data_IF_500493537241
#
_entry.id   IF_500493537241
#
_cell.length_a   1.000
_cell.length_b   1.000
_cell.length_c   1.000
_cell.angle_alpha   90.00
_cell.angle_beta   90.00
_cell.angle_gamma   90.00
#
_symmetry.space_group_name_H-M   'P 1'
#
loop_
_entity.id
_entity.type
_entity.pdbx_description
1 polymer ?
#
# COMPACT_ATOMS: atom_id res chain seq x y z
N UNK A 1 5.64 -18.17 -1.27
CA UNK A 1 5.39 -17.10 -0.35
C UNK A 1 4.21 -16.31 -0.64
N UNK A 2 3.59 -16.04 0.28
CA UNK A 2 2.24 -14.63 0.37
C UNK A 2 2.49 -13.57 1.34
N UNK A 3 3.00 -12.51 0.94
CA UNK A 3 3.00 -11.50 1.91
C UNK A 3 1.66 -10.69 1.97
N UNK A 4 1.16 -10.57 2.66
CA UNK A 4 -0.43 -9.94 3.23
C UNK A 4 -0.12 -8.63 4.28
N UNK A 5 -0.10 -7.50 3.68
CA UNK A 5 0.64 -6.76 5.14
C UNK A 5 -0.86 -5.73 4.92
N UNK A 6 -1.69 -5.77 4.16
CA UNK A 6 -3.23 -4.89 3.82
C UNK A 6 -4.38 -4.89 3.30
N UNK A 7 -4.19 -6.42 3.49
CA UNK A 7 -5.86 -6.75 2.80
C UNK A 7 -7.00 -6.82 3.70
N UNK A 8 -6.66 -6.32 4.75
CA UNK A 8 -8.06 -6.25 5.83
C UNK A 8 -8.38 -4.98 4.96
N UNK A 9 -7.40 -3.74 4.37
CA UNK A 9 -8.12 -2.57 3.88
C UNK A 9 -9.17 -2.91 2.60
N UNK A 10 -10.52 -3.32 2.29
CA UNK A 10 -10.85 -3.54 1.36
C UNK A 10 -12.21 -2.71 1.16
N UNK A 11 -12.68 -2.07 0.03
CA UNK A 11 -13.21 -1.03 0.19
C UNK A 11 -14.73 -1.49 -0.70
N UNK A 12 -14.79 -2.08 -1.84
CA UNK A 12 -16.21 -2.54 -2.41
C UNK A 12 -16.16 -3.78 -3.37
N UNK A 13 -15.38 -4.01 -2.74
CA UNK A 13 -15.43 -5.84 -2.94
C UNK A 13 -15.25 -6.55 -2.13
N UNK A 14 -16.02 -8.18 -2.57
CA UNK A 14 -15.85 -9.36 -1.73
C UNK A 14 -14.40 -9.69 -1.57
N UNK A 15 -14.24 -10.04 0.08
CA UNK A 15 -12.90 -10.33 0.21
C UNK A 15 -12.55 -11.83 -0.43
N UNK A 16 -10.84 -11.74 -1.20
CA UNK A 16 -9.92 -12.60 -1.68
C UNK A 16 -9.85 -13.67 -0.41
N UNK A 17 -10.24 -15.03 -0.75
CA UNK A 17 -9.50 -15.75 0.35
C UNK A 17 -7.72 -15.79 0.10
N UNK A 18 -6.70 -16.11 1.28
CA UNK A 18 -5.64 -15.96 0.92
C UNK A 18 -5.00 -17.37 0.45
N UNK A 19 -4.13 -16.98 -0.58
CA UNK A 19 -3.93 -18.10 -1.27
C UNK A 19 -2.85 -19.27 0.05
N UNK A 20 -3.15 -18.94 1.37
CA UNK A 20 -2.54 -20.20 2.37
C UNK A 20 -4.59 -21.01 3.05
N UNK A 21 -4.93 -20.05 2.91
CA UNK A 21 -6.23 -20.40 3.28
C UNK A 21 -6.92 -21.32 2.43
N UNK A 22 -6.88 -20.83 0.61
CA UNK A 22 -7.01 -21.98 -0.39
C UNK A 22 -6.23 -23.52 -0.52
N UNK A 23 -5.10 -23.39 -0.32
CA UNK A 23 -4.20 -24.39 -0.15
C UNK A 23 -4.13 -25.34 0.99
N UNK A 24 -4.68 -24.65 1.98
CA UNK A 24 -5.25 -25.30 3.23
C UNK A 24 -3.83 -25.76 4.39
N UNK A 25 -4.03 -26.56 5.15
CA UNK A 25 -3.24 -26.61 6.07
C UNK A 25 -1.59 -27.53 5.65
N UNK A 26 -1.90 -28.27 5.07
CA UNK A 26 -0.96 -29.00 3.76
C UNK A 26 -0.99 -28.69 2.69
N UNK A 27 -1.01 -27.76 2.21
CA UNK A 27 -0.79 -26.58 0.85
C UNK A 27 0.87 -25.79 1.08
N UNK A 28 1.21 -25.88 0.24
CA UNK A 28 2.97 -25.08 0.13
C UNK A 28 3.04 -23.82 0.42
N UNK A 29 1.73 -23.37 0.83
CA UNK A 29 1.91 -21.87 1.24
C UNK A 29 2.66 -21.32 2.66
N UNK A 30 3.44 -20.36 2.53
CA UNK A 30 3.69 -19.44 3.75
C UNK A 30 3.69 -18.24 3.37
N UNK A 31 2.52 -18.15 4.81
CA UNK A 31 1.98 -16.83 4.94
C UNK A 31 2.87 -16.04 5.78
N UNK A 32 2.91 -14.50 5.66
CA UNK A 32 3.25 -13.65 6.25
C UNK A 32 2.29 -12.29 6.04
N UNK A 33 2.26 -11.87 7.88
CA UNK A 33 1.53 -10.78 8.16
C UNK A 33 1.75 -9.92 9.11
N UNK A 34 1.14 -8.87 9.11
CA UNK A 34 1.85 -7.66 10.16
C UNK A 34 0.65 -7.21 10.90
N UNK A 35 0.74 -6.37 11.91
CA UNK A 35 -0.56 -5.53 12.21
C UNK A 35 0.13 -4.20 12.58
N UNK A 36 1.63 -4.39 11.98
CA UNK A 36 2.05 -2.45 11.31
C UNK A 36 0.85 -1.68 10.48
N UNK A 37 0.07 -2.10 9.98
CA UNK A 37 -0.97 -1.57 8.97
C UNK A 37 -2.12 -1.49 9.55
N UNK A 38 -2.51 -2.48 10.15
CA UNK A 38 -4.10 -2.59 10.67
C UNK A 38 -4.08 -1.77 12.45
N UNK A 39 -3.22 -1.84 13.12
CA UNK A 39 -3.11 -1.04 14.09
C UNK A 39 -2.31 0.09 14.16
N UNK A 40 -0.64 -0.22 14.02
CA UNK A 40 -0.32 0.86 14.54
C UNK A 40 1.25 0.57 13.99
N UNK A 41 2.23 1.45 13.52
CA UNK A 41 3.83 0.57 12.59
C UNK A 41 4.47 0.78 14.01
N UNK A 42 4.08 1.52 15.18
CA UNK A 42 4.89 1.40 16.31
C UNK A 42 4.81 -0.18 17.34
N UNK A 43 3.95 -0.85 16.86
CA UNK A 43 3.43 -2.41 17.64
C UNK A 43 4.42 -3.31 17.10
N UNK A 44 4.99 -3.23 16.33
CA UNK A 44 5.92 -4.43 15.79
C UNK A 44 5.75 -5.64 15.76
N UNK A 45 4.54 -5.77 15.47
CA UNK A 45 4.26 -7.42 15.60
C UNK A 45 4.08 -7.88 14.27
N UNK A 46 4.69 -8.89 13.91
CA UNK A 46 4.38 -9.90 12.58
C UNK A 46 4.16 -11.01 13.06
N UNK A 47 3.56 -11.78 11.96
CA UNK A 47 3.28 -13.31 12.00
C UNK A 47 3.57 -14.36 10.65
N UNK A 48 3.57 -15.09 11.02
CA UNK A 48 3.96 -16.33 10.11
C UNK A 48 3.33 -17.45 10.37
N UNK A 49 2.43 -18.42 9.20
CA UNK A 49 1.57 -19.31 9.05
C UNK A 49 2.69 -19.94 8.43
N UNK A 50 3.02 -20.92 8.54
CA UNK A 50 4.20 -22.54 8.35
C UNK A 50 3.33 -23.41 7.72
N UNK A 51 3.23 -23.91 6.45
CA UNK A 51 2.97 -25.07 5.86
C UNK A 51 3.11 -26.31 7.09
N UNK A 52 2.45 -27.53 7.21
CA UNK A 52 2.43 -28.35 8.47
C UNK A 52 3.62 -28.88 8.19
N UNK A 53 4.06 -29.23 7.07
CA UNK A 53 5.49 -30.14 6.67
C UNK A 53 6.60 -29.27 6.86
N UNK A 54 6.62 -28.03 7.13
CA UNK A 54 8.04 -26.74 7.52
C UNK A 54 7.91 -27.14 9.23
N UNK A 55 6.96 -27.38 9.98
CA UNK A 55 7.36 -27.05 11.20
C UNK A 55 8.37 -28.25 11.81
N UNK A 56 8.11 -29.41 11.31
CA UNK A 56 9.19 -30.09 11.82
C UNK A 56 10.97 -29.54 11.83
N UNK A 57 11.30 -28.83 10.80
CA UNK A 57 12.36 -28.29 10.37
C UNK A 57 12.63 -27.04 11.21
N UNK A 58 11.55 -26.56 11.13
CA UNK A 58 11.32 -24.94 12.17
C UNK A 58 11.75 -25.15 13.35
N UNK A 59 11.22 -26.36 13.87
CA UNK A 59 11.17 -26.11 15.62
C UNK A 59 12.72 -26.60 15.69
N UNK A 60 13.48 -27.52 14.71
CA UNK A 60 14.78 -27.84 14.80
C UNK A 60 15.81 -26.79 15.08
N UNK A 61 15.60 -25.75 13.91
CA UNK A 61 16.23 -24.49 13.43
C UNK A 61 16.35 -23.44 14.78
N UNK A 62 14.73 -23.60 15.17
CA UNK A 62 14.88 -22.35 15.92
C UNK A 62 14.14 -22.53 17.60
N UNK A 63 14.58 -24.13 18.19
CA UNK A 63 14.11 -24.28 19.45
C UNK A 63 14.82 -23.45 20.47
N UNK A 64 16.37 -22.89 20.14
CA UNK A 64 16.90 -22.27 20.86
C UNK A 64 16.82 -20.59 21.00
N UNK A 65 16.15 -19.72 20.03
CA UNK A 65 15.67 -18.67 19.91
C UNK A 65 14.07 -18.44 20.45
N UNK A 66 14.39 -17.12 21.14
CA UNK A 66 13.53 -16.66 21.72
C UNK A 66 12.82 -15.56 21.00
N UNK A 67 11.18 -15.26 20.87
CA UNK A 67 10.36 -14.29 20.29
C UNK A 67 10.80 -13.06 20.92
N UNK A 68 11.10 -11.91 19.58
CA UNK A 68 11.79 -11.06 19.92
C UNK A 68 10.58 -9.73 20.28
N UNK A 69 9.03 -10.51 20.36
CA UNK A 69 8.08 -9.61 20.88
C UNK A 69 7.38 -10.22 22.30
N UNK A 70 7.45 -9.07 23.01
CA UNK A 70 6.97 -9.22 24.11
C UNK A 70 5.66 -9.90 24.63
N UNK A 71 5.57 -10.86 25.47
CA UNK A 71 4.76 -11.61 26.09
C UNK A 71 3.76 -10.81 26.33
N UNK A 72 3.72 -9.69 26.70
CA UNK A 72 2.87 -8.79 27.53
C UNK A 72 2.27 -8.15 26.24
N UNK A 73 2.54 -7.41 25.08
CA UNK A 73 2.33 -7.23 24.09
C UNK A 73 1.83 -8.22 23.03
N UNK A 74 2.12 -9.37 23.08
CA UNK A 74 1.30 -10.27 22.55
C UNK A 74 0.15 -10.54 23.19
N UNK A 75 -0.05 -10.83 24.63
CA UNK A 75 -1.88 -11.20 25.34
C UNK A 75 -2.38 -9.91 25.02
N UNK A 76 -1.65 -8.45 24.89
CA UNK A 76 -2.88 -7.48 24.91
C UNK A 76 -3.15 -7.67 23.36
N UNK A 77 -2.52 -7.96 22.48
CA UNK A 77 -2.96 -8.00 21.45
C UNK A 77 -3.99 -8.88 20.97
N UNK A 78 -3.80 -10.08 21.99
CA UNK A 78 -4.92 -11.20 21.94
C UNK A 78 -6.26 -10.96 22.28
N UNK A 79 -6.03 -10.33 23.47
CA UNK A 79 -7.25 -9.30 24.22
C UNK A 79 -7.64 -8.85 23.37
N UNK A 80 -7.08 -7.85 22.71
CA UNK A 80 -7.94 -6.60 21.65
C UNK A 80 -8.60 -7.42 20.52
N UNK A 81 -8.35 -8.63 19.88
CA UNK A 81 -8.50 -9.08 19.23
C UNK A 81 -9.94 -10.07 19.57
N UNK A 82 -9.83 -10.87 20.48
CA UNK A 82 -11.05 -11.32 21.58
C UNK A 82 -12.07 -10.80 21.95
N UNK A 83 -11.61 -9.89 22.07
CA UNK A 83 -12.73 -8.43 23.35
C UNK A 83 -13.96 -8.36 21.89
N UNK A 84 -12.91 -8.52 20.33
CA UNK A 84 -13.84 -8.24 19.26
C UNK A 84 -13.54 -6.27 19.26
N UNK A 85 -12.21 -5.15 19.86
CA UNK A 85 -12.02 -4.13 19.90
C UNK A 85 -10.66 -4.40 18.40
N UNK A 86 -10.49 -5.32 17.88
CA UNK A 86 -9.62 -5.40 16.43
C UNK A 86 -10.55 -5.14 15.42
N UNK A 87 -12.08 -6.17 15.17
CA UNK A 87 -12.96 -5.69 14.42
C UNK A 87 -13.20 -4.58 14.06
N UNK A 88 -14.00 -4.03 15.72
CA UNK A 88 -14.43 -2.32 15.56
C UNK A 88 -13.45 -1.49 14.93
N UNK A 89 -12.42 -1.69 15.18
CA UNK A 89 -11.32 -0.49 14.93
C UNK A 89 -11.07 -1.03 13.32
N UNK A 90 -10.76 -2.00 12.43
CA UNK A 90 -11.12 -2.47 11.18
C UNK A 90 -12.52 -1.79 10.34
N UNK A 91 -13.55 -1.84 11.56
CA UNK A 91 -14.51 -1.18 10.29
C UNK A 91 -14.64 0.26 10.17
N UNK A 92 -13.94 0.91 11.63
CA UNK A 92 -13.77 2.06 11.42
C UNK A 92 -12.66 3.27 11.06
N UNK A 93 -11.91 2.17 10.55
CA UNK A 93 -10.51 2.16 9.70
C UNK A 93 -10.86 2.59 8.00
N UNK A 94 -11.38 1.04 8.03
CA UNK A 94 -12.31 1.32 6.32
C UNK A 94 -13.25 2.25 5.92
N UNK A 95 -14.00 2.72 6.69
CA UNK A 95 -14.69 3.63 6.39
C UNK A 95 -13.58 5.66 6.28
N UNK A 96 -12.93 5.33 6.95
CA UNK A 96 -11.83 6.58 7.40
C UNK A 96 -10.59 6.27 5.91
N UNK A 97 -10.23 5.02 5.80
CA UNK A 97 -9.65 5.28 3.82
C UNK A 97 -10.42 5.38 3.17
N UNK A 98 -11.30 4.78 3.27
CA UNK A 98 -12.30 4.96 1.53
C UNK A 98 -13.01 6.22 1.49
N UNK A 99 -13.12 6.93 2.80
CA UNK A 99 -13.07 8.56 2.51
C UNK A 99 -11.91 9.36 1.86
N UNK A 100 -10.99 8.47 2.59
CA UNK A 100 -9.91 9.71 1.83
C UNK A 100 -9.07 9.51 0.67
N UNK A 101 -9.26 7.71 0.18
CA UNK A 101 -9.43 7.38 -1.13
C UNK A 101 -9.90 8.38 -2.00
N UNK A 102 -11.46 8.11 -1.65
CA UNK A 102 -12.57 8.81 -2.36
C UNK A 102 -12.05 10.22 -2.48
N UNK A 103 -11.33 11.08 -2.10
CA UNK A 103 -11.43 12.44 -2.03
C UNK A 103 -10.15 12.71 -2.22
N UNK A 104 -8.91 12.34 -2.37
CA UNK A 104 -8.04 12.32 -3.25
C UNK A 104 -8.39 11.84 -4.81
N UNK A 105 -9.22 11.15 -5.44
CA UNK A 105 -9.52 10.46 -6.72
C UNK A 105 -10.35 11.71 -7.00
N UNK A 106 -11.13 11.97 -6.24
CA UNK A 106 -11.93 13.57 -6.46
C UNK A 106 -11.14 14.75 -6.82
N UNK A 107 -9.74 15.10 -5.93
CA UNK A 107 -9.27 16.18 -6.45
C UNK A 107 -8.17 15.80 -7.55
N UNK A 108 -7.81 14.91 -7.75
CA UNK A 108 -6.95 14.78 -8.80
C UNK A 108 -7.88 14.80 -10.18
N UNK A 109 -9.30 14.39 -10.39
CA UNK A 109 -9.73 14.36 -11.42
C UNK A 109 -10.26 15.97 -11.50
N UNK A 110 -10.81 16.82 -10.45
CA UNK A 110 -10.68 18.40 -10.32
C UNK A 110 -9.84 19.28 -11.05
N UNK A 111 -8.34 18.54 -10.74
CA UNK A 111 -7.22 19.28 -10.77
C UNK A 111 -6.41 18.69 -12.51
N UNK A 112 -7.07 17.75 -13.17
CA UNK A 112 -7.01 17.03 -14.87
C UNK A 112 -7.66 16.65 -15.34
N UNK A 113 -7.41 16.94 -16.71
CA UNK A 113 -8.28 17.21 -17.77
C UNK A 113 -9.14 15.26 -17.96
N UNK A 114 -10.13 15.10 -18.26
CA UNK A 114 -10.40 14.00 -18.73
C UNK A 114 -9.97 12.74 -19.63
N UNK A 115 -9.50 12.03 -18.98
CA UNK A 115 -8.84 10.89 -18.92
C UNK A 115 -7.46 11.11 -19.36
N UNK A 116 -6.44 12.21 -18.46
CA UNK A 116 -5.07 12.26 -18.72
C UNK A 116 -4.42 11.42 -17.44
N UNK A 117 -5.06 10.86 -16.79
CA UNK A 117 -5.13 10.06 -15.53
C UNK A 117 -6.10 8.88 -15.86
N UNK A 118 -5.51 7.77 -15.38
CA UNK A 118 -5.94 6.39 -15.59
C UNK A 118 -5.66 5.85 -14.22
N UNK A 119 -6.86 5.65 -13.22
CA UNK A 119 -6.85 5.22 -11.76
C UNK A 119 -6.70 3.44 -11.99
N UNK A 120 -6.11 2.85 -11.07
CA UNK A 120 -6.41 1.25 -10.47
C UNK A 120 -5.57 1.49 -8.96
N UNK A 121 -5.75 -0.01 -8.72
CA UNK A 121 -5.92 -0.11 -7.06
C UNK A 121 -7.27 0.54 -6.01
N UNK A 122 -7.74 1.36 -7.17
CA UNK A 122 -8.80 1.29 -5.91
C UNK A 122 -9.76 0.67 -5.18
N UNK A 123 -9.46 -0.62 -4.92
CA UNK A 123 -10.61 -1.34 -4.37
C UNK A 123 -10.02 -1.88 -2.94
N UNK A 124 -8.45 -1.77 -2.67
CA UNK A 124 -8.03 -2.86 -1.96
C UNK A 124 -6.27 -1.58 -1.43
N UNK A 125 -5.84 -2.01 -0.41
CA UNK A 125 -4.82 -1.24 -0.09
C UNK A 125 -4.60 0.02 0.69
N UNK A 126 -3.65 1.00 0.94
CA UNK A 126 -3.58 2.18 1.51
C UNK A 126 -2.72 2.70 0.23
N UNK A 127 -2.70 2.60 -1.29
CA UNK A 127 -2.53 3.62 -1.97
C UNK A 127 -3.13 2.79 -3.67
N UNK A 128 -2.88 3.62 -4.17
CA UNK A 128 -3.27 3.36 -5.54
C UNK A 128 -2.72 4.13 -6.31
N UNK A 129 -2.32 3.59 -7.62
CA UNK A 129 -2.00 3.62 -8.96
C UNK A 129 -2.72 5.14 -9.40
N UNK A 130 -1.90 6.00 -10.50
CA UNK A 130 -2.31 6.73 -11.21
C UNK A 130 -1.20 7.44 -12.56
N UNK A 131 -2.09 6.17 -13.30
CA UNK A 131 -1.07 6.54 -14.66
C UNK A 131 -1.21 7.65 -15.60
N UNK A 132 -0.35 8.23 -15.69
CA UNK A 132 -0.65 9.35 -17.11
C UNK A 132 -0.63 9.49 -17.86
N UNK A 133 -1.62 9.75 -18.87
CA UNK A 133 -1.74 9.93 -20.53
C UNK A 133 -0.60 10.18 -20.96
N UNK A 134 0.49 10.26 -22.07
CA UNK A 134 1.37 11.05 -22.41
C UNK A 134 2.31 11.01 -21.49
N UNK A 135 2.87 10.40 -20.62
CA UNK A 135 3.87 10.82 -19.25
C UNK A 135 4.92 11.29 -20.00
N UNK A 136 5.28 12.48 -19.52
CA UNK A 136 6.83 12.54 -19.94
C UNK A 136 8.23 11.45 -19.03
N UNK A 137 9.04 11.77 -19.41
CA UNK A 137 10.12 11.00 -18.80
C UNK A 137 10.29 11.66 -17.63
N UNK A 138 10.50 9.64 -16.63
CA UNK A 138 10.26 9.69 -15.07
C UNK A 138 11.75 10.77 -13.97
N UNK A 139 12.21 10.44 -14.81
CA UNK A 139 14.25 12.33 -14.45
C UNK A 139 13.03 13.28 -14.73
N UNK A 140 12.11 13.50 -15.57
CA UNK A 140 11.42 14.81 -15.85
C UNK A 140 10.60 15.25 -14.28
N UNK A 141 9.75 14.40 -14.44
CA UNK A 141 8.77 14.20 -13.21
C UNK A 141 9.42 14.39 -12.34
N UNK A 142 10.40 13.57 -11.64
CA UNK A 142 11.54 13.79 -10.18
C UNK A 142 11.85 15.15 -10.68
N UNK A 143 12.85 16.03 -11.26
CA UNK A 143 13.04 17.14 -10.96
C UNK A 143 12.32 17.94 -10.82
N UNK A 144 10.64 17.99 -11.11
CA UNK A 144 9.61 18.79 -11.26
C UNK A 144 9.36 19.34 -9.59
N UNK A 145 9.05 17.32 -9.47
CA UNK A 145 8.76 17.04 -8.00
C UNK A 145 9.79 17.76 -6.68
N UNK A 146 10.61 17.75 -7.39
CA UNK A 146 11.59 18.07 -5.88
C UNK A 146 11.74 20.01 -6.03
N UNK A 147 11.85 20.32 -7.21
CA UNK A 147 11.09 22.03 -7.52
C UNK A 147 10.31 22.39 -6.31
N UNK A 148 9.13 21.38 -6.46
CA UNK A 148 8.09 21.72 -5.49
C UNK A 148 7.99 21.40 -4.36
N UNK A 149 9.35 21.17 -4.11
CA UNK A 149 9.56 20.34 -2.77
C UNK A 149 8.74 19.06 -2.22
N UNK A 150 8.51 18.10 -3.79
CA UNK A 150 7.61 17.25 -2.77
C UNK A 150 8.28 15.84 -3.31
N UNK A 151 7.96 14.93 -2.70
CA UNK A 151 8.65 13.67 -2.90
C UNK A 151 7.67 12.41 -3.86
N UNK A 152 8.38 11.96 -4.64
CA UNK A 152 7.02 11.58 -5.76
C UNK A 152 7.86 9.80 -5.40
N UNK A 153 6.81 9.09 -5.57
CA UNK A 153 7.48 7.81 -6.50
C UNK A 153 6.63 7.38 -7.24
N UNK A 154 7.20 6.85 -8.20
CA UNK A 154 6.60 6.10 -9.41
C UNK A 154 6.94 4.77 -9.69
N UNK A 155 5.91 4.16 -10.10
CA UNK A 155 5.67 2.93 -10.30
C UNK A 155 7.06 1.88 -10.93
N UNK A 156 7.98 2.28 -11.96
CA UNK A 156 9.58 2.14 -12.10
C UNK A 156 10.45 2.23 -11.19
N UNK A 157 9.98 2.77 -9.41
CA UNK A 157 11.15 2.74 -8.97
C UNK A 157 11.28 1.23 -8.27
N UNK A 158 10.03 0.64 -8.24
CA UNK A 158 10.18 -1.31 -7.65
C UNK A 158 10.26 -1.98 -9.15
N UNK A 159 10.60 -1.27 -10.27
CA UNK A 159 11.42 -2.86 -11.25
C UNK A 159 12.58 -3.20 -11.16
N UNK A 160 12.48 -4.35 -10.28
CA UNK A 160 14.28 -4.76 -10.64
C UNK A 160 15.07 -5.17 -11.50
N UNK A 161 14.04 -5.53 -12.47
CA UNK A 161 14.50 -6.05 -14.12
C UNK A 161 14.94 -4.76 -15.11
N UNK A 162 14.56 -3.50 -14.27
CA UNK A 162 15.19 -2.65 -15.28
C UNK A 162 14.12 -2.46 -17.04
N UNK A 163 13.20 -3.16 -16.95
CA UNK A 163 12.47 -3.59 -17.99
C UNK A 163 11.51 -2.69 -18.59
N UNK A 164 11.41 -1.61 -17.41
CA UNK A 164 9.64 -0.91 -16.92
C UNK A 164 8.97 -0.94 -18.52
N UNK A 165 9.15 -1.21 -19.35
CA UNK A 165 7.35 -0.95 -20.43
C UNK A 165 6.42 -0.88 -19.93
N UNK A 166 5.67 0.30 -20.32
CA UNK A 166 4.35 0.46 -19.51
C UNK A 166 4.41 0.81 -18.25
N UNK A 167 5.85 1.13 -17.13
CA UNK A 167 5.42 1.51 -15.92
C UNK A 167 5.86 2.98 -15.60
N UNK A 168 6.18 3.63 -16.44
CA UNK A 168 6.66 5.01 -16.86
C UNK A 168 5.38 6.02 -16.89
N UNK A 169 5.73 7.10 -16.34
CA UNK A 169 4.56 8.12 -15.80
C UNK A 169 3.31 7.44 -14.72
N UNK A 170 3.76 6.43 -14.43
CA UNK A 170 2.80 5.93 -13.20
C UNK A 170 3.43 6.22 -11.73
N UNK A 171 2.12 6.84 -11.49
CA UNK A 171 2.77 7.50 -10.13
C UNK A 171 1.85 6.57 -8.36
N UNK A 172 2.70 6.38 -7.53
CA UNK A 172 1.69 5.57 -6.48
C UNK A 172 1.82 6.40 -5.37
N UNK A 173 0.84 6.81 -5.27
CA UNK A 173 -0.14 7.89 -4.40
C UNK A 173 -0.47 6.80 -2.99
N UNK A 174 -0.18 7.07 -2.08
CA UNK A 174 -0.45 6.47 -0.57
C UNK A 174 -1.66 7.45 0.29
N UNK A 175 -2.35 7.26 0.42
CA UNK A 175 -3.72 8.20 1.31
C UNK A 175 -3.92 7.74 2.93
N UNK A 176 -2.93 6.62 2.64
CA UNK A 176 -3.13 6.28 4.59
C UNK A 176 -3.04 7.05 5.39
N UNK A 177 -2.23 8.45 5.24
CA UNK A 177 -1.25 8.97 6.15
C UNK A 177 -1.78 10.76 5.53
N UNK A 178 -2.85 10.85 4.42
CA UNK A 178 -3.17 11.92 4.29
C UNK A 178 -4.57 12.39 4.86
N UNK A 179 -3.92 13.81 5.35
CA UNK A 179 -4.52 14.53 5.99
C UNK A 179 -6.08 15.03 4.76
N UNK A 180 -7.23 15.06 5.49
CA UNK A 180 -8.55 14.96 4.52
C UNK A 180 -8.70 16.53 3.92
N UNK A 181 -8.49 17.52 4.12
CA UNK A 181 -8.29 18.74 4.05
C UNK A 181 -6.67 19.02 2.85
N UNK A 182 -6.13 17.95 2.86
CA UNK A 182 -4.84 18.26 2.24
C UNK A 182 -5.12 17.77 0.59
N UNK A 183 -6.02 17.06 0.33
CA UNK A 183 -6.59 16.41 -0.74
C UNK A 183 -6.31 17.22 -2.38
N UNK A 184 -7.29 18.01 -1.92
CA UNK A 184 -6.99 19.51 -3.04
C UNK A 184 -5.82 20.20 -2.99
N UNK A 185 -5.01 20.35 -2.21
CA UNK A 185 -3.94 21.08 -2.86
C UNK A 185 -2.56 19.75 -3.06
N UNK A 186 -2.95 18.91 -2.74
CA UNK A 186 -2.05 17.66 -3.62
C UNK A 186 -2.70 17.59 -5.35
N UNK A 187 -3.45 17.60 -5.21
CA UNK A 187 -4.28 17.57 -7.00
C UNK A 187 -3.41 18.48 -7.50
N UNK A 188 -3.49 20.10 -7.15
CA UNK A 188 -2.88 21.15 -7.75
C UNK A 188 -1.64 20.98 -7.87
N UNK A 189 -0.68 20.40 -7.01
CA UNK A 189 0.90 20.47 -6.72
C UNK A 189 1.18 19.24 -7.78
N UNK A 190 0.63 17.91 -7.38
CA UNK A 190 0.50 17.10 -8.68
C UNK A 190 0.47 17.58 -10.64
N UNK A 191 -1.10 18.49 -10.67
CA UNK A 191 -1.38 18.84 -12.24
C UNK A 191 0.58 20.27 -12.57
N UNK A 192 0.79 20.81 -10.97
CA UNK A 192 2.19 21.72 -11.89
C UNK A 192 3.39 20.94 -11.87
N UNK A 193 3.69 19.75 -11.29
CA UNK A 193 4.72 18.97 -11.25
C UNK A 193 4.66 18.45 -12.54
N UNK A 194 3.58 18.01 -12.88
CA UNK A 194 3.24 17.36 -14.54
C UNK A 194 3.36 18.35 -15.42
N UNK A 195 3.04 19.44 -15.71
CA UNK A 195 3.19 20.14 -16.32
C UNK A 195 4.79 20.75 -16.66
N UNK A 196 5.20 21.21 -15.82
CA UNK A 196 6.26 21.61 -15.91
C UNK A 196 7.44 20.94 -16.25
N UNK A 197 7.20 19.17 -16.06
CA UNK A 197 7.55 17.91 -16.69
C UNK A 197 7.73 17.80 -17.67
N UNK A 198 6.71 18.39 -18.66
CA UNK A 198 5.98 18.65 -20.05
C UNK A 198 6.52 19.25 -20.78
N UNK A 199 6.70 20.50 -19.99
CA UNK A 199 7.58 21.90 -20.59
C UNK A 199 9.04 21.32 -20.78
N UNK A 200 9.38 21.04 -20.15
CA UNK A 200 11.20 20.31 -19.52
C UNK A 200 11.66 19.63 -20.72
N UNK A 201 10.57 18.44 -20.89
CA UNK A 201 11.13 17.74 -22.20
C UNK A 201 10.50 17.97 -23.82
N UNK A 202 9.95 19.11 -23.76
CA UNK A 202 9.74 19.53 -25.39
C UNK A 202 10.71 20.52 -25.41
N UNK A 203 11.97 20.86 -24.80
CA UNK A 203 13.00 22.01 -24.74
C UNK A 203 14.08 21.39 -25.39
N UNK A 204 14.31 19.96 -25.19
CA UNK A 204 15.24 19.04 -25.46
C UNK A 204 14.90 18.36 -26.70
#
# INVERSE_FOLDING_TARGET
IEDDYDSEFRFDTRPLPSLQGMAGADGPVVYLSTCSRSLAPSIRIAYMVLPIQLLPAWRAAYRLYSSPVSRFEQQTLARFINEGYFTRHLARERVAYKARRDALVRALNAAFAPGELRFSGLHTGLHLLAALRDAPPDAALRAAAEAEGVRLSLLSDYDLTGSARGLAGTLVLGYGSLADDACPSVGETLRKVCTAARDASVTV
#
